data_IF_855013506874
#
_entry.id   IF_855013506874
#
_cell.length_a   1.000
_cell.length_b   1.000
_cell.length_c   1.000
_cell.angle_alpha   90.00
_cell.angle_beta   90.00
_cell.angle_gamma   90.00
#
_symmetry.space_group_name_H-M   'P 1'
#
loop_
_entity.id
_entity.type
_entity.pdbx_description
1 polymer ?
#
# COMPACT_ATOMS: atom_id res chain seq x y z
N UNK A 1 -27.07 -29.81 -14.70
CA UNK A 1 -26.48 -28.72 -13.84
C UNK A 1 -25.20 -29.04 -14.61
N UNK A 2 -24.71 -27.82 -15.81
CA UNK A 2 -23.44 -27.21 -15.95
C UNK A 2 -23.74 -26.05 -16.97
N UNK A 3 -23.48 -25.02 -16.84
CA UNK A 3 -23.03 -23.83 -17.62
C UNK A 3 -21.95 -23.86 -18.33
N UNK A 4 -21.98 -23.75 -19.98
CA UNK A 4 -21.97 -23.08 -20.99
C UNK A 4 -20.81 -22.57 -20.77
N UNK A 5 -19.82 -23.10 -21.87
CA UNK A 5 -18.76 -22.65 -22.14
C UNK A 5 -18.95 -21.45 -23.37
N UNK A 6 -18.47 -20.84 -23.72
CA UNK A 6 -18.56 -19.39 -25.11
C UNK A 6 -18.07 -20.15 -26.02
N UNK A 7 -18.81 -20.57 -27.25
CA UNK A 7 -18.33 -20.80 -28.50
C UNK A 7 -17.89 -19.67 -29.10
N UNK A 8 -16.66 -18.83 -29.11
CA UNK A 8 -16.22 -17.89 -30.08
C UNK A 8 -16.59 -18.56 -31.41
N UNK A 9 -17.98 -17.34 -32.36
CA UNK A 9 -17.71 -17.96 -33.71
C UNK A 9 -16.99 -17.13 -34.36
N UNK A 10 -15.87 -18.28 -34.88
CA UNK A 10 -15.41 -17.34 -36.03
C UNK A 10 -16.22 -17.53 -37.23
N UNK A 11 -16.26 -16.66 -38.04
CA UNK A 11 -16.63 -16.70 -39.41
C UNK A 11 -15.63 -16.79 -40.82
N UNK A 12 -15.68 -17.97 -41.32
CA UNK A 12 -14.93 -18.62 -42.27
C UNK A 12 -15.16 -17.62 -43.46
N UNK A 13 -14.45 -16.65 -44.29
CA UNK A 13 -14.12 -16.25 -45.38
C UNK A 13 -14.60 -16.85 -46.69
N UNK A 14 -15.75 -16.72 -47.35
CA UNK A 14 -15.86 -17.01 -48.25
C UNK A 14 -15.15 -15.64 -49.76
N UNK A 15 -14.76 -15.68 -50.82
CA UNK A 15 -13.54 -14.91 -51.33
C UNK A 15 -14.75 -14.80 -52.71
N UNK A 16 -15.53 -13.78 -52.71
CA UNK A 16 -15.47 -12.85 -53.84
C UNK A 16 -16.45 -11.63 -52.82
N UNK A 17 -15.80 -10.67 -54.38
CA UNK A 17 -16.60 -9.32 -54.15
C UNK A 17 -15.91 -8.03 -53.26
N UNK A 18 -15.00 -7.82 -53.75
CA UNK A 18 -14.71 -6.28 -54.20
C UNK A 18 -15.80 -5.23 -53.91
N UNK A 19 -15.21 -4.36 -53.18
CA UNK A 19 -16.13 -3.38 -52.66
C UNK A 19 -15.94 -2.52 -51.38
N UNK A 20 -15.15 -1.10 -51.92
CA UNK A 20 -15.36 -0.04 -50.99
C UNK A 20 -16.19 0.68 -50.57
N UNK A 21 -16.36 0.60 -49.14
CA UNK A 21 -17.16 1.70 -48.45
C UNK A 21 -16.72 1.46 -47.09
N UNK A 22 -16.20 2.02 -46.15
CA UNK A 22 -16.43 3.66 -46.07
C UNK A 22 -17.53 3.63 -44.83
N UNK A 23 -17.17 2.40 -43.30
CA UNK A 23 -17.44 3.02 -41.92
C UNK A 23 -16.61 2.25 -41.72
N UNK A 24 -15.40 2.54 -41.19
CA UNK A 24 -14.70 2.59 -39.50
C UNK A 24 -14.09 3.68 -39.56
N UNK A 25 -14.99 5.33 -39.50
CA UNK A 25 -14.14 6.48 -38.99
C UNK A 25 -15.46 5.92 -37.55
N UNK A 26 -15.09 5.21 -36.90
CA UNK A 26 -15.70 4.91 -35.01
C UNK A 26 -14.67 5.37 -33.99
N UNK A 27 -14.68 6.31 -33.86
CA UNK A 27 -14.15 6.67 -32.98
C UNK A 27 -14.15 6.03 -31.36
N UNK A 28 -13.07 5.56 -31.27
CA UNK A 28 -13.51 4.83 -29.70
C UNK A 28 -12.77 5.85 -28.87
N UNK A 29 -13.19 7.02 -28.44
CA UNK A 29 -13.15 8.02 -27.74
C UNK A 29 -13.74 7.89 -26.23
N UNK A 30 -12.36 7.59 -25.68
CA UNK A 30 -12.38 7.96 -24.07
C UNK A 30 -12.64 6.76 -23.32
N UNK A 31 -12.50 5.95 -22.82
CA UNK A 31 -12.47 4.99 -21.53
C UNK A 31 -11.28 4.48 -20.89
N UNK A 32 -11.03 4.04 -19.99
CA UNK A 32 -9.65 3.46 -19.44
C UNK A 32 -8.49 2.95 -20.68
N UNK A 33 -7.50 4.03 -20.72
CA UNK A 33 -6.79 3.66 -20.90
C UNK A 33 -5.97 2.52 -20.04
N UNK A 34 -5.63 1.83 -19.95
CA UNK A 34 -4.83 0.77 -18.52
C UNK A 34 -3.69 1.19 -17.82
N UNK A 35 -4.18 1.32 -16.52
CA UNK A 35 -2.94 2.27 -15.84
C UNK A 35 -1.53 1.94 -16.77
N UNK A 36 -0.66 2.89 -16.77
CA UNK A 36 0.72 2.88 -17.95
C UNK A 36 1.08 2.00 -15.94
N UNK A 37 1.59 0.74 -17.09
CA UNK A 37 2.51 -0.39 -15.89
C UNK A 37 2.77 -0.20 -14.78
N UNK A 38 3.37 0.90 -14.37
CA UNK A 38 4.18 1.94 -13.28
C UNK A 38 3.08 2.29 -12.04
N UNK A 39 1.95 1.63 -12.59
CA UNK A 39 0.79 2.47 -11.67
C UNK A 39 -0.11 1.18 -10.80
N UNK A 40 0.01 -0.23 -11.48
CA UNK A 40 -0.46 -1.26 -11.11
C UNK A 40 0.31 -1.32 -9.77
N UNK A 41 1.63 -1.79 -9.07
CA UNK A 41 1.75 -2.06 -8.29
C UNK A 41 1.16 -1.45 -7.01
N UNK A 42 1.05 0.01 -7.39
CA UNK A 42 0.23 1.03 -6.10
C UNK A 42 -0.86 0.71 -6.27
N UNK A 43 -1.92 0.55 -7.00
CA UNK A 43 -3.09 0.11 -6.81
C UNK A 43 -3.22 -1.41 -6.01
N UNK A 44 -2.67 -2.11 -6.47
CA UNK A 44 -2.68 -3.50 -6.01
C UNK A 44 -2.65 -2.86 -4.64
N UNK A 45 -1.25 -2.64 -3.96
CA UNK A 45 -1.07 -2.60 -2.50
C UNK A 45 -2.20 -1.48 -1.61
N UNK A 46 -2.63 -0.56 -2.31
CA UNK A 46 -3.88 0.38 -2.02
C UNK A 46 -5.23 -0.87 -1.53
N UNK A 47 -5.35 -1.58 -2.46
CA UNK A 47 -6.51 -2.69 -2.66
C UNK A 47 -6.20 -3.82 -1.16
N UNK A 48 -4.83 -4.04 -1.25
CA UNK A 48 -4.57 -5.07 -0.34
C UNK A 48 -4.56 -4.40 1.22
N UNK A 49 -3.95 -2.72 1.35
CA UNK A 49 -4.33 -2.31 2.54
C UNK A 49 -5.79 -2.22 2.92
N UNK A 50 -6.83 -1.95 1.92
CA UNK A 50 -8.35 -1.45 2.14
C UNK A 50 -8.73 -2.87 2.36
N UNK A 51 -8.61 -3.97 1.47
CA UNK A 51 -8.99 -5.68 2.11
C UNK A 51 -8.94 -5.94 3.56
N UNK A 52 -7.70 -5.43 3.82
CA UNK A 52 -7.01 -5.56 5.33
C UNK A 52 -7.95 -5.34 6.30
N UNK A 53 -7.93 -4.00 6.17
CA UNK A 53 -9.18 -3.06 6.86
C UNK A 53 -10.56 -3.22 6.93
N UNK A 54 -10.77 -3.65 6.14
CA UNK A 54 -12.31 -3.58 6.13
C UNK A 54 -12.55 -5.58 6.32
N UNK A 55 -11.67 -6.36 6.11
CA UNK A 55 -11.63 -7.85 6.79
C UNK A 55 -11.17 -7.70 8.65
N UNK A 56 -11.23 -7.14 9.15
CA UNK A 56 -10.82 -7.15 10.45
C UNK A 56 -11.14 -8.37 11.72
N UNK A 57 -12.12 -9.23 11.36
CA UNK A 57 -12.33 -9.80 12.20
C UNK A 57 -11.66 -11.61 11.53
N UNK A 58 -10.95 -10.74 10.43
CA UNK A 58 -9.73 -12.27 9.56
C UNK A 58 -8.68 -11.74 9.78
N UNK A 59 -8.36 -10.78 9.94
CA UNK A 59 -7.07 -9.95 10.31
C UNK A 59 -5.79 -10.69 10.59
N UNK A 60 -6.08 -11.80 11.53
CA UNK A 60 -4.70 -12.67 11.65
C UNK A 60 -4.48 -13.62 10.50
N UNK A 61 -5.07 -14.05 9.80
CA UNK A 61 -5.49 -14.63 8.69
C UNK A 61 -4.52 -13.99 7.35
N UNK A 62 -4.96 -13.25 7.24
CA UNK A 62 -4.55 -12.24 6.02
C UNK A 62 -3.28 -11.39 6.65
N UNK A 63 -2.58 -11.23 7.82
CA UNK A 63 -1.41 -10.63 8.21
C UNK A 63 -0.42 -10.72 8.36
N UNK A 64 -0.41 -12.04 8.16
CA UNK A 64 1.05 -12.62 7.65
C UNK A 64 1.82 -11.84 6.33
N UNK A 65 1.25 -12.39 5.63
CA UNK A 65 1.07 -12.23 4.08
C UNK A 65 0.82 -10.85 3.67
N UNK A 66 0.32 -9.85 4.29
CA UNK A 66 0.80 -8.30 4.35
C UNK A 66 1.70 -7.80 4.51
N UNK A 67 2.22 -8.26 6.00
CA UNK A 67 3.73 -7.74 7.12
C UNK A 67 5.03 -8.19 6.22
N UNK A 68 4.27 -9.48 5.39
CA UNK A 68 5.46 -10.05 4.49
C UNK A 68 5.71 -9.00 3.09
N UNK A 69 4.81 -8.70 2.88
CA UNK A 69 4.55 -8.04 1.05
C UNK A 69 5.07 -6.49 1.25
N UNK A 70 4.81 -6.24 2.44
CA UNK A 70 5.34 -4.38 2.94
C UNK A 70 6.63 -4.23 3.12
N UNK A 71 7.26 -5.55 4.27
CA UNK A 71 8.67 -5.57 4.47
C UNK A 71 9.75 -6.06 3.31
N UNK A 72 8.97 -6.46 2.21
CA UNK A 72 9.69 -7.17 0.88
C UNK A 72 9.58 -5.76 0.13
N UNK A 73 8.49 -4.85 -0.25
CA UNK A 73 8.91 -3.67 -0.38
C UNK A 73 9.31 -2.31 0.11
N UNK A 74 9.79 -2.32 1.39
CA UNK A 74 10.21 -1.28 2.40
C UNK A 74 11.91 -1.67 1.99
N UNK A 75 12.40 -3.20 2.34
CA UNK A 75 13.61 -3.26 1.92
C UNK A 75 14.07 -3.51 0.35
N UNK A 76 13.27 -3.20 -0.58
CA UNK A 76 13.64 -3.42 -1.77
C UNK A 76 13.44 -1.89 -2.30
N UNK A 77 12.79 -0.83 -1.77
CA UNK A 77 12.87 0.32 -1.82
C UNK A 77 14.53 1.27 -1.98
N UNK A 78 14.65 1.69 -2.50
CA UNK A 78 16.32 2.67 -2.21
C UNK A 78 15.71 4.42 -1.96
N UNK A 79 14.98 4.37 -3.23
CA UNK A 79 14.69 5.75 -3.72
C UNK A 79 13.14 5.90 -3.05
N UNK A 80 12.91 7.38 -3.13
CA UNK A 80 11.51 7.77 -2.83
C UNK A 80 10.48 7.53 -3.86
N UNK A 81 9.64 6.48 -4.15
CA UNK A 81 8.33 6.84 -4.38
C UNK A 81 7.40 6.24 -4.26
N UNK A 82 6.03 6.04 -5.30
CA UNK A 82 4.62 6.00 -4.61
C UNK A 82 4.60 4.86 -4.49
N UNK A 83 5.42 4.05 -4.33
CA UNK A 83 5.08 2.24 -3.59
C UNK A 83 5.23 2.43 -2.27
N UNK A 84 6.63 2.99 -2.41
CA UNK A 84 7.04 2.97 -0.28
C UNK A 84 6.14 3.79 0.28
N UNK A 85 6.08 5.05 -0.40
CA UNK A 85 4.90 6.03 0.35
C UNK A 85 3.63 5.10 0.58
N UNK A 86 2.96 4.52 -0.18
CA UNK A 86 1.79 4.13 -0.19
C UNK A 86 2.00 2.71 1.01
N UNK A 87 3.47 1.87 0.97
CA UNK A 87 3.71 1.20 2.04
C UNK A 87 3.59 1.60 3.51
N UNK A 88 4.68 2.57 4.03
CA UNK A 88 4.84 2.86 4.93
C UNK A 88 3.46 3.56 5.53
N UNK A 89 2.68 4.46 4.56
CA UNK A 89 1.37 5.40 4.86
C UNK A 89 0.35 4.03 5.53
N UNK A 90 0.39 3.23 4.60
CA UNK A 90 -0.69 1.86 4.45
C UNK A 90 -0.29 0.96 5.83
N UNK A 91 1.44 0.90 6.29
CA UNK A 91 1.09 0.37 7.53
C UNK A 91 0.64 1.33 8.96
N UNK A 92 0.79 2.46 8.57
CA UNK A 92 0.73 3.59 9.74
C UNK A 92 -0.85 3.07 10.05
N UNK A 93 -1.77 3.55 9.09
CA UNK A 93 -3.46 3.18 8.99
C UNK A 93 -3.74 2.07 9.23
N UNK A 94 -2.96 1.04 8.79
CA UNK A 94 -3.54 -0.46 9.38
C UNK A 94 -3.55 -0.24 11.02
N UNK A 95 -1.96 0.14 11.76
CA UNK A 95 -1.76 0.41 12.86
C UNK A 95 -3.14 1.37 14.05
N UNK A 96 -3.14 2.59 13.76
CA UNK A 96 -4.26 3.58 13.57
C UNK A 96 -5.74 3.39 13.59
N UNK A 97 -5.76 1.93 12.52
CA UNK A 97 -7.31 1.91 12.95
C UNK A 97 -7.51 0.52 13.88
N UNK A 98 -6.80 -0.59 13.78
CA UNK A 98 -6.99 -1.75 14.36
C UNK A 98 -6.69 -1.85 15.90
N UNK A 99 -5.41 -1.16 15.90
CA UNK A 99 -5.13 -0.90 17.55
C UNK A 99 -6.88 -0.98 18.79
N UNK A 100 -7.61 0.18 18.47
CA UNK A 100 -8.64 0.03 19.14
C UNK A 100 -9.56 -1.00 19.57
N UNK A 101 -9.38 -1.63 18.67
CA UNK A 101 -10.46 -3.22 18.29
C UNK A 101 -9.92 -4.37 18.96
N UNK A 102 -7.70 -4.60 18.88
CA UNK A 102 -7.47 -5.78 18.65
C UNK A 102 -6.70 -5.50 19.80
N UNK A 103 -6.59 -5.35 21.43
CA UNK A 103 -5.84 -5.71 22.23
C UNK A 103 -4.51 -7.09 22.40
N UNK A 104 -5.47 -7.81 22.04
CA UNK A 104 -4.24 -9.21 21.41
C UNK A 104 -3.35 -8.98 20.62
N UNK A 105 -3.46 -8.20 19.75
CA UNK A 105 -2.85 -8.13 18.62
C UNK A 105 -1.85 -6.65 18.76
N UNK A 106 -2.22 -5.77 19.52
CA UNK A 106 -1.11 -4.50 19.91
C UNK A 106 0.39 -4.75 19.80
N UNK A 107 0.80 -5.48 20.24
CA UNK A 107 2.21 -5.69 20.40
C UNK A 107 2.93 -5.95 18.79
N UNK A 108 2.26 -6.64 18.22
CA UNK A 108 2.12 -7.59 17.01
C UNK A 108 2.06 -6.53 15.48
N UNK A 109 0.84 -5.55 16.21
CA UNK A 109 0.82 -4.19 15.63
C UNK A 109 2.27 -2.77 15.87
N UNK A 110 2.35 -2.77 16.80
CA UNK A 110 3.41 -2.13 17.03
C UNK A 110 4.45 -2.42 16.39
N UNK A 111 4.98 -3.99 16.90
CA UNK A 111 6.08 -4.16 16.31
C UNK A 111 6.15 -4.58 14.53
N UNK A 112 5.27 -4.27 14.35
CA UNK A 112 5.14 -3.85 12.19
C UNK A 112 5.96 -2.52 11.56
N UNK A 113 5.94 -1.56 12.99
CA UNK A 113 5.77 -0.57 12.82
C UNK A 113 7.80 -0.04 12.87
N UNK A 114 8.32 -0.96 13.47
CA UNK A 114 9.76 -1.14 12.90
C UNK A 114 9.80 -1.51 11.40
N UNK A 115 9.47 -2.10 10.63
CA UNK A 115 9.54 -2.14 9.20
C UNK A 115 10.13 -0.29 9.12
N UNK A 116 9.14 0.34 9.07
CA UNK A 116 9.33 1.93 8.75
C UNK A 116 10.98 2.78 9.25
N UNK A 117 11.41 1.80 10.11
CA UNK A 117 12.92 2.32 10.69
C UNK A 117 13.70 1.58 9.92
N UNK A 118 13.34 0.65 8.98
CA UNK A 118 14.13 -0.14 8.18
C UNK A 118 14.21 0.76 6.30
N UNK A 119 13.84 1.62 6.47
CA UNK A 119 13.90 2.29 4.92
C UNK A 119 15.41 2.86 4.85
N UNK A 120 15.74 2.60 3.50
CA UNK A 120 16.75 3.48 2.99
C UNK A 120 16.73 5.02 3.83
N UNK A 121 17.93 5.32 3.71
CA UNK A 121 17.57 7.01 4.43
C UNK A 121 17.73 7.57 3.82
N UNK A 122 17.25 7.74 2.23
CA UNK A 122 17.07 8.55 1.47
C UNK A 122 15.60 8.73 1.35
N UNK A 123 14.74 7.19 1.70
CA UNK A 123 13.66 7.34 1.47
C UNK A 123 12.77 7.77 2.91
N UNK A 124 13.55 7.45 4.24
CA UNK A 124 13.25 7.79 5.53
C UNK A 124 12.99 9.53 5.37
N UNK A 125 14.25 10.10 4.76
CA UNK A 125 14.37 11.10 5.02
C UNK A 125 13.40 12.28 3.91
N UNK A 126 12.78 11.70 2.53
CA UNK A 126 12.19 12.39 1.95
C UNK A 126 10.38 12.03 2.57
N UNK A 127 10.52 11.41 3.32
CA UNK A 127 8.76 11.15 4.14
C UNK A 127 8.89 11.32 5.85
N UNK A 128 9.44 12.08 6.15
CA UNK A 128 10.47 12.37 7.47
C UNK A 128 9.32 13.06 8.47
N UNK A 129 8.69 14.40 7.80
CA UNK A 129 7.64 14.88 8.33
C UNK A 129 6.46 14.49 8.36
N UNK A 130 6.00 13.62 7.27
CA UNK A 130 5.07 13.20 6.91
C UNK A 130 4.65 11.97 8.23
N UNK A 131 5.57 11.32 7.94
CA UNK A 131 5.67 10.32 8.98
C UNK A 131 5.73 10.42 10.83
N UNK A 132 6.44 11.70 11.04
CA UNK A 132 5.96 12.46 12.28
C UNK A 132 4.62 12.52 11.88
N UNK A 133 3.96 13.55 11.17
CA UNK A 133 2.59 13.77 11.32
C UNK A 133 1.62 12.40 11.56
N UNK A 134 2.24 11.15 11.26
CA UNK A 134 1.15 9.85 11.41
C UNK A 134 1.28 9.53 12.35
N UNK A 135 2.36 9.74 12.92
CA UNK A 135 3.00 8.92 14.33
C UNK A 135 2.41 9.28 15.05
N UNK A 136 2.49 10.90 15.46
CA UNK A 136 1.59 11.74 15.96
C UNK A 136 -0.23 11.58 15.79
N UNK A 137 -0.41 11.22 15.27
CA UNK A 137 -2.08 10.61 15.05
C UNK A 137 -2.19 9.88 15.48
N UNK A 138 -1.15 8.73 15.43
CA UNK A 138 -1.32 7.55 15.86
C UNK A 138 -1.61 7.70 17.54
N UNK A 139 -0.34 8.43 17.83
CA UNK A 139 -0.47 8.48 19.44
C UNK A 139 -2.01 9.15 19.96
N UNK A 140 -2.13 10.09 19.31
CA UNK A 140 -3.32 10.94 19.70
C UNK A 140 -4.69 9.56 19.62
N UNK A 141 -4.55 9.10 18.66
CA UNK A 141 -5.75 8.18 19.14
C UNK A 141 -5.76 6.68 19.82
N UNK A 142 -4.41 6.46 19.72
CA UNK A 142 -4.10 5.26 20.38
C UNK A 142 -3.27 5.37 21.35
N UNK A 143 -3.37 5.99 22.90
CA UNK A 143 -2.33 6.52 23.89
C UNK A 143 -2.49 5.22 24.83
N UNK A 144 -3.63 4.88 24.85
CA UNK A 144 -4.24 3.63 26.04
C UNK A 144 -3.57 2.29 25.56
N UNK A 145 -3.47 2.21 24.22
CA UNK A 145 -3.37 0.78 23.45
C UNK A 145 -1.55 0.51 23.78
N UNK A 146 -0.65 1.99 23.74
CA UNK A 146 0.74 1.80 23.60
C UNK A 146 1.35 2.06 24.98
N UNK A 147 1.05 0.22 25.77
CA UNK A 147 1.34 0.05 26.92
C UNK A 147 2.58 -0.19 27.19
N UNK A 148 3.40 -1.18 25.99
CA UNK A 148 4.49 -1.46 25.89
C UNK A 148 5.83 -0.72 25.89
N UNK A 149 7.07 -0.90 26.72
CA UNK A 149 8.18 -0.13 26.36
C UNK A 149 8.61 -0.22 25.16
N UNK A 150 8.61 -1.50 24.35
CA UNK A 150 8.39 -1.45 23.28
C UNK A 150 8.23 -1.06 21.91
N UNK A 151 6.75 -0.69 22.28
CA UNK A 151 5.82 0.10 21.27
C UNK A 151 6.36 1.41 21.55
N UNK A 152 6.66 2.07 22.86
CA UNK A 152 6.81 3.22 23.25
C UNK A 152 8.53 3.92 22.16
N UNK A 153 8.97 2.95 22.24
CA UNK A 153 10.62 3.23 22.16
C UNK A 153 10.46 2.80 20.10
N UNK A 154 9.40 2.46 19.68
CA UNK A 154 9.70 2.38 18.03
C UNK A 154 9.00 3.33 17.71
N UNK A 155 8.03 4.23 18.56
CA UNK A 155 7.21 5.50 18.05
C UNK A 155 8.10 6.74 18.56
N UNK A 156 8.99 6.65 19.43
CA UNK A 156 10.04 7.50 19.94
C UNK A 156 10.96 7.66 18.59
N UNK A 157 11.67 6.42 18.35
CA UNK A 157 12.51 6.44 17.19
C UNK A 157 11.37 7.32 15.60
N UNK A 158 10.68 7.07 15.61
CA UNK A 158 9.97 7.13 14.26
C UNK A 158 9.56 9.00 14.39
N UNK A 159 9.43 8.99 15.78
CA UNK A 159 9.02 10.88 15.76
C UNK A 159 9.86 11.61 16.03
N UNK A 160 11.16 10.96 16.36
CA UNK A 160 11.90 12.21 17.01
C UNK A 160 13.89 11.68 15.94
N UNK A 161 13.94 10.34 15.85
CA UNK A 161 15.38 9.92 15.01
C UNK A 161 15.09 10.16 13.65
N UNK A 162 13.90 10.76 13.04
CA UNK A 162 14.55 10.95 11.72
C UNK A 162 14.81 13.06 12.20
N UNK A 163 14.92 13.15 13.20
CA UNK A 163 16.14 14.80 13.09
C UNK A 163 16.93 14.76 12.38
N UNK A 164 17.33 15.40 11.21
CA UNK A 164 19.17 15.33 11.17
C UNK A 164 19.52 16.48 11.98
N UNK A 165 20.32 15.60 12.60
CA UNK A 165 21.79 16.67 13.39
C UNK A 165 22.41 17.09 12.28
N UNK A 166 21.72 18.19 12.16
CA UNK A 166 22.96 19.15 11.00
C UNK A 166 22.05 20.69 10.93
N UNK A 167 21.55 20.88 11.94
CA UNK A 167 22.62 22.85 11.83
C UNK A 167 23.00 23.11 12.98
N UNK A 168 24.39 23.76 12.46
CA UNK A 168 25.36 24.00 13.14
C UNK A 168 25.67 24.34 14.60
N UNK A 169 26.85 23.44 15.16
CA UNK A 169 27.70 23.97 16.36
C UNK A 169 28.91 24.58 15.57
N UNK A 170 29.03 25.36 14.86
CA UNK A 170 30.38 25.83 14.20
C UNK A 170 30.29 27.60 14.91
#
# INVERSE_FOLDING_TARGET
MAPKILLFYVPHPSPHLTGQSSWLQGEIVNGLTPPKRKKWPVFCLKLLIGITLNNRDRFTLLWQGVYDHIDNLVHSTLVPCSLAEKAVFGLLRICQRLLPHKETLTDELLKSLQLILKLDTRVADAYREHITQEVMHLVKGNVTQIISHEGWRTIYFLALCHRPTSQSIC
#
